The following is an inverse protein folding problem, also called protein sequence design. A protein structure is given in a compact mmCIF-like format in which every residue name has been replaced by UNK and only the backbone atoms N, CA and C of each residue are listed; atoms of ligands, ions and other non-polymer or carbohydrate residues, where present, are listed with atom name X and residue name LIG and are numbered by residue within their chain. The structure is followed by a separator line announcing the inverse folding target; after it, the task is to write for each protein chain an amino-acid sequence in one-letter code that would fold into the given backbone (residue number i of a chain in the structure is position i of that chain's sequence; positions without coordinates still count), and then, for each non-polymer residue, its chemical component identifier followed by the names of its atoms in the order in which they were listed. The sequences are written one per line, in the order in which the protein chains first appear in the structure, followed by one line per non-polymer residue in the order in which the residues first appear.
data_IF_584117510870
#
_entry.id   IF_584117510870
#
_cell.length_a   1.000
_cell.length_b   1.000
_cell.length_c   1.000
_cell.angle_alpha   90.00
_cell.angle_beta   90.00
_cell.angle_gamma   90.00
#
_symmetry.space_group_name_H-M   'P 1'
#
loop_
_entity.id
_entity.type
_entity.pdbx_description
1 polymer ?
#
# COMPACT_ATOMS: atom_id res chain seq x y z
N UNK A 1 32.31 17.57 -13.49
CA UNK A 1 30.84 16.80 -13.29
C UNK A 1 31.04 15.65 -13.02
N UNK A 2 30.74 15.12 -11.77
CA UNK A 2 31.01 13.48 -11.50
C UNK A 2 29.76 12.82 -11.39
N UNK A 3 29.44 12.49 -12.68
CA UNK A 3 28.37 11.48 -12.84
C UNK A 3 28.12 11.09 -11.53
N UNK A 4 27.58 10.75 -10.60
CA UNK A 4 28.10 9.75 -9.48
C UNK A 4 26.96 8.24 -9.83
N UNK A 5 27.80 7.28 -10.83
CA UNK A 5 27.14 6.41 -12.14
C UNK A 5 25.92 5.63 -10.66
N UNK A 6 26.85 5.15 -9.55
CA UNK A 6 26.07 4.44 -8.62
C UNK A 6 24.66 4.95 -8.44
N UNK A 7 24.10 6.05 -8.42
CA UNK A 7 23.13 6.39 -7.79
C UNK A 7 21.83 6.18 -8.43
N UNK A 8 21.56 6.01 -10.01
CA UNK A 8 20.92 5.57 -10.73
C UNK A 8 20.72 4.22 -10.26
N UNK A 9 21.88 3.13 -10.46
CA UNK A 9 22.01 2.05 -10.16
C UNK A 9 20.87 1.66 -8.73
N UNK A 10 21.55 2.53 -7.86
CA UNK A 10 20.99 2.04 -6.64
C UNK A 10 19.47 2.07 -6.73
N UNK A 11 18.67 3.01 -7.36
CA UNK A 11 17.40 3.71 -7.39
C UNK A 11 16.35 2.24 -8.06
N UNK A 12 17.03 2.00 -9.30
CA UNK A 12 16.71 0.48 -9.88
C UNK A 12 16.75 -0.94 -8.97
N UNK A 13 18.00 -0.98 -8.67
CA UNK A 13 17.99 -2.12 -7.61
C UNK A 13 16.60 -1.66 -6.51
N UNK A 14 16.75 -0.63 -5.76
CA UNK A 14 15.42 -0.80 -4.47
C UNK A 14 14.09 -0.73 -5.15
N UNK A 15 13.74 -0.10 -6.81
CA UNK A 15 12.61 -0.19 -7.39
C UNK A 15 12.15 -1.85 -7.23
N UNK A 16 13.10 -2.27 -8.03
CA UNK A 16 13.16 -3.96 -8.06
C UNK A 16 12.92 -5.02 -6.94
N UNK A 17 13.99 -3.97 -6.11
CA UNK A 17 13.51 -5.13 -4.67
C UNK A 17 12.55 -4.77 -4.36
N UNK A 18 11.77 -3.16 -4.17
CA UNK A 18 10.51 -3.20 -3.49
C UNK A 18 9.53 -4.43 -4.38
N UNK A 19 9.58 -4.01 -6.12
CA UNK A 19 8.48 -4.73 -6.26
C UNK A 19 8.53 -6.44 -6.08
N UNK A 20 9.57 -7.02 -6.29
CA UNK A 20 10.04 -8.75 -5.19
C UNK A 20 9.36 -8.73 -4.54
N UNK A 21 9.34 -8.08 -3.52
CA UNK A 21 9.26 -7.86 -1.78
C UNK A 21 7.46 -7.77 -1.71
N UNK A 22 6.24 -7.06 -2.57
CA UNK A 22 5.35 -7.25 -2.64
C UNK A 22 4.84 -8.94 -3.52
N UNK A 23 5.66 -8.77 -4.49
CA UNK A 23 5.14 -9.91 -5.31
C UNK A 23 5.31 -11.10 -4.44
N UNK A 24 6.15 -11.54 -3.35
CA UNK A 24 6.44 -12.42 -2.78
C UNK A 24 5.55 -12.48 -1.78
N UNK A 25 5.06 -11.14 -0.71
CA UNK A 25 4.20 -10.79 0.21
C UNK A 25 2.53 -11.23 -0.28
N UNK A 26 2.05 -11.12 -1.63
CA UNK A 26 1.14 -11.14 -2.26
C UNK A 26 1.10 -12.85 -2.57
N UNK A 27 1.75 -13.82 -3.28
CA UNK A 27 2.48 -14.96 -3.12
C UNK A 27 1.85 -15.61 -1.96
N UNK A 28 2.14 -15.73 -0.89
CA UNK A 28 2.18 -16.20 0.34
C UNK A 28 0.86 -15.64 1.14
N UNK A 29 0.99 -14.26 1.08
CA UNK A 29 -0.28 -13.75 1.60
C UNK A 29 -1.98 -14.44 0.64
N UNK A 30 -1.86 -14.88 -0.47
CA UNK A 30 -2.74 -15.49 -1.23
C UNK A 30 -3.04 -16.94 -0.90
N UNK A 31 -1.66 -17.49 -0.50
CA UNK A 31 -1.23 -18.92 -0.12
C UNK A 31 -1.93 -18.97 1.24
N UNK A 32 -1.66 -18.09 2.22
CA UNK A 32 -2.26 -17.98 3.66
C UNK A 32 -3.80 -18.05 3.51
N UNK A 33 -4.69 -17.39 2.81
CA UNK A 33 -6.26 -17.04 2.19
C UNK A 33 -6.34 -18.76 1.98
N UNK A 34 -6.14 -19.09 1.21
CA UNK A 34 -6.50 -20.40 0.45
C UNK A 34 -6.56 -21.46 1.85
N UNK A 35 -5.54 -21.31 2.46
CA UNK A 35 -5.79 -22.24 3.61
C UNK A 35 -6.49 -22.20 4.58
N UNK A 36 -7.79 -20.96 4.59
CA UNK A 36 -8.16 -20.25 5.53
C UNK A 36 -7.54 -19.91 6.63
N UNK A 37 -6.51 -19.94 7.12
CA UNK A 37 -6.16 -19.39 8.21
C UNK A 37 -6.07 -17.37 8.39
N UNK A 38 -7.35 -17.47 7.98
CA UNK A 38 -7.37 -15.70 7.92
C UNK A 38 -8.63 -15.37 7.93
N UNK A 39 -9.13 -14.62 9.05
CA UNK A 39 -10.65 -14.18 9.40
C UNK A 39 -11.19 -13.15 7.94
N UNK A 40 -12.29 -14.00 7.44
CA UNK A 40 -12.66 -12.71 6.06
C UNK A 40 -12.80 -11.37 6.20
N UNK A 41 -13.01 -10.59 7.52
CA UNK A 41 -12.51 -9.22 7.75
C UNK A 41 -11.72 -9.06 7.37
N UNK A 42 -10.72 -10.06 8.04
CA UNK A 42 -9.23 -9.12 7.84
C UNK A 42 -8.48 -9.31 6.74
N UNK A 43 -8.75 -10.09 5.89
CA UNK A 43 -8.73 -10.51 4.57
C UNK A 43 -9.45 -8.77 3.66
N UNK A 44 -10.78 -8.67 4.02
CA UNK A 44 -11.19 -7.64 2.98
C UNK A 44 -10.63 -6.28 3.40
N UNK A 45 -10.04 -5.93 4.56
CA UNK A 45 -9.13 -4.69 5.04
C UNK A 45 -7.61 -4.88 4.23
N UNK A 46 -7.08 -5.93 4.90
CA UNK A 46 -6.31 -5.65 3.65
C UNK A 46 -6.08 -5.61 2.05
N UNK A 47 -7.08 -6.01 1.76
CA UNK A 47 -7.29 -6.30 0.41
C UNK A 47 -7.70 -4.49 -0.11
N UNK A 48 -7.81 -3.27 0.82
CA UNK A 48 -8.80 -2.24 0.35
C UNK A 48 -7.48 -1.24 -0.56
N UNK A 49 -6.07 -1.40 -0.47
CA UNK A 49 -5.28 -0.63 -1.14
C UNK A 49 -5.00 -1.49 -2.58
N UNK A 50 -5.07 -2.87 -2.86
CA UNK A 50 -5.06 -3.33 -3.60
C UNK A 50 -6.44 -2.77 -4.85
N UNK A 51 -7.54 -3.30 -4.06
CA UNK A 51 -9.18 -3.00 -5.34
C UNK A 51 -8.61 -0.97 -5.37
N UNK A 52 -8.42 -0.23 -3.89
CA UNK A 52 -7.76 0.96 -4.53
C UNK A 52 -7.50 1.48 -6.03
N UNK A 53 -6.26 1.18 -6.18
CA UNK A 53 -5.05 0.93 -6.85
C UNK A 53 -6.04 0.35 -8.08
N UNK A 54 -6.32 -0.67 -8.29
CA UNK A 54 -7.52 -1.44 -9.19
C UNK A 54 -8.66 -0.36 -9.77
N UNK A 55 -9.28 -0.07 -9.27
CA UNK A 55 -10.63 1.00 -9.48
C UNK A 55 -9.79 2.56 -10.08
N UNK A 56 -8.47 3.09 -8.97
CA UNK A 56 -7.99 4.12 -9.72
C UNK A 56 -7.12 3.62 -11.19
N UNK A 57 -6.52 2.65 -11.61
CA UNK A 57 -5.90 2.33 -12.35
C UNK A 57 -7.01 2.32 -13.53
N UNK A 58 -8.35 1.99 -13.48
CA UNK A 58 -9.48 1.63 -14.55
C UNK A 58 -9.85 2.73 -14.65
N UNK A 59 -9.56 4.18 -13.63
CA UNK A 59 -10.47 5.47 -14.28
C UNK A 59 -9.74 6.37 -14.34
N UNK A 60 -8.14 6.25 -13.93
CA UNK A 60 -7.37 7.39 -14.28
C UNK A 60 -6.46 7.24 -15.55
N UNK A 61 -5.82 8.75 -16.11
CA UNK A 61 -4.79 8.21 -17.02
C UNK A 61 -3.89 7.71 -16.94
N UNK A 62 -2.92 7.28 -15.95
CA UNK A 62 -1.69 6.89 -15.87
C UNK A 62 -1.62 5.91 -14.37
N UNK A 63 -1.24 4.87 -14.90
CA UNK A 63 -1.18 3.85 -13.44
C UNK A 63 -0.41 4.47 -12.60
N UNK A 64 0.72 5.31 -12.82
CA UNK A 64 1.25 6.11 -11.90
C UNK A 64 0.71 7.07 -11.36
N UNK A 65 -0.14 8.04 -11.77
CA UNK A 65 -0.94 8.72 -11.36
C UNK A 65 -1.81 8.06 -10.24
N UNK A 66 -2.54 6.93 -10.35
CA UNK A 66 -3.46 5.93 -9.39
C UNK A 66 -2.56 5.30 -8.35
N UNK A 67 -0.92 4.94 -8.25
CA UNK A 67 -0.83 4.73 -7.26
C UNK A 67 -0.16 6.16 -6.40
N UNK A 68 -0.13 7.28 -6.80
CA UNK A 68 0.09 7.98 -5.66
C UNK A 68 -1.14 8.56 -5.71
N UNK A 69 -2.38 8.54 -5.99
CA UNK A 69 -3.64 9.00 -5.39
C UNK A 69 -4.14 7.54 -4.33
N UNK A 70 -3.42 6.38 -4.59
CA UNK A 70 -3.93 5.47 -3.22
C UNK A 70 -3.08 6.07 -1.87
N UNK A 71 -1.62 6.29 -2.58
CA UNK A 71 -0.93 6.15 -1.18
C UNK A 71 -1.75 7.77 -0.62
N UNK A 72 -2.18 8.80 -1.02
CA UNK A 72 -3.14 9.87 -1.02
C UNK A 72 -4.20 9.49 -0.04
N UNK A 73 -4.94 8.57 -0.09
CA UNK A 73 -6.22 8.28 0.08
C UNK A 73 -5.90 7.36 1.87
N UNK A 74 -4.76 6.56 1.50
CA UNK A 74 -4.13 5.28 2.32
C UNK A 74 -3.87 6.97 3.52
N UNK A 75 -3.11 7.18 3.49
CA UNK A 75 -2.62 8.07 4.28
C UNK A 75 -3.35 9.57 4.69
N UNK A 76 -4.71 9.50 4.31
CA UNK A 76 -5.66 10.26 4.82
C UNK A 76 -6.21 9.29 5.97
N UNK A 77 -6.91 7.92 5.32
CA UNK A 77 -7.42 7.28 6.04
C UNK A 77 -6.68 7.63 7.73
N UNK A 78 -5.36 7.03 7.38
CA UNK A 78 -4.34 6.99 8.67
C UNK A 78 -4.45 7.89 9.59
N UNK A 79 -4.67 9.25 8.83
CA UNK A 79 -4.67 10.30 9.75
C UNK A 79 -5.82 10.80 10.27
N UNK A 80 -6.95 10.44 9.74
CA UNK A 80 -8.37 10.64 10.50
C UNK A 80 -8.70 9.70 11.17
N UNK A 81 -7.88 8.89 10.90
CA UNK A 81 -8.48 7.30 12.41
C UNK A 81 -7.87 7.64 13.12
N UNK A 82 -6.23 7.97 13.23
CA UNK A 82 -5.33 8.70 14.44
C UNK A 82 -6.61 9.96 15.07
N UNK A 83 -6.75 10.94 14.29
CA UNK A 83 -7.32 12.43 14.66
C UNK A 83 -8.76 11.47 15.86
N UNK A 84 -9.75 10.75 15.18
CA UNK A 84 -10.73 10.36 15.63
C UNK A 84 -10.40 9.44 16.91
N UNK A 85 -9.21 8.30 16.88
CA UNK A 85 -9.53 7.60 18.16
C UNK A 85 -8.33 8.26 19.31
N UNK A 86 -7.53 10.05 18.81
CA UNK A 86 -6.94 11.13 19.61
C UNK A 86 -8.42 11.57 20.71
N UNK A 87 -9.43 12.10 19.86
CA UNK A 87 -10.30 12.62 20.33
C UNK A 87 -11.00 11.68 20.93
N UNK A 88 -11.62 10.76 20.32
CA UNK A 88 -12.64 9.37 21.28
C UNK A 88 -11.78 9.27 22.74
N UNK A 89 -10.45 9.32 22.72
CA UNK A 89 -9.33 8.85 24.17
C UNK A 89 -9.80 10.02 24.67
N UNK A 90 -9.80 11.34 24.36
CA UNK A 90 -10.18 12.78 25.02
C UNK A 90 -11.52 12.69 25.81
N UNK A 91 -12.34 12.47 25.27
CA UNK A 91 -13.80 12.14 25.75
C UNK A 91 -14.53 11.29 26.56
N UNK A 92 -13.45 10.16 26.37
CA UNK A 92 -13.54 8.63 26.98
C UNK A 92 -12.81 8.64 28.36
N UNK A 93 -12.30 9.56 28.77
CA UNK A 93 -11.71 9.69 29.70
C UNK A 93 -12.68 10.33 30.85
#
# INVERSE_FOLDING_TARGET
MSQNAILPIAIWAAIALAGLSLLGMGIFGLRSLVYGKVEPLSIAIVAIPGVLIAILGATMETWVQAGIYTLVVMFGLAALSLLLTGLRKLFMM
#
